data_IF_009856725546
#
_entry.id   IF_009856725546
#
_cell.length_a   1.000
_cell.length_b   1.000
_cell.length_c   1.000
_cell.angle_alpha   90.00
_cell.angle_beta   90.00
_cell.angle_gamma   90.00
#
_symmetry.space_group_name_H-M   'P 1'
#
loop_
_entity.id
_entity.type
_entity.pdbx_description
1 polymer ?
#
# COMPACT_ATOMS: atom_id res chain seq x y z
N UNK A 1 -7.86 -18.18 -13.43
CA UNK A 1 -8.52 -17.35 -13.74
C UNK A 1 -7.71 -15.62 -13.24
N UNK A 2 -7.92 -15.21 -14.42
CA UNK A 2 -6.92 -13.68 -14.57
C UNK A 2 -7.99 -12.88 -13.96
N UNK A 3 -7.69 -12.57 -12.71
CA UNK A 3 -8.56 -10.76 -12.04
C UNK A 3 -7.64 -10.42 -12.06
N UNK A 4 -7.50 -9.39 -13.10
CA UNK A 4 -7.02 -8.20 -12.74
C UNK A 4 -7.86 -7.78 -12.06
N UNK A 5 -7.01 -6.99 -10.94
CA UNK A 5 -7.52 -6.32 -9.82
C UNK A 5 -7.94 -5.35 -9.90
N UNK A 6 -9.25 -4.48 -10.14
CA UNK A 6 -9.68 -3.24 -11.01
C UNK A 6 -8.96 -2.03 -9.64
N UNK A 7 -8.55 -1.08 -10.52
CA UNK A 7 -8.21 0.53 -10.11
C UNK A 7 -8.40 0.76 -8.84
N UNK A 8 -10.10 0.67 -8.53
CA UNK A 8 -11.48 0.93 -7.73
C UNK A 8 -11.82 -0.18 -7.04
N UNK A 9 -12.06 -0.03 -5.91
CA UNK A 9 -13.15 -1.02 -4.77
C UNK A 9 -14.56 -1.54 -5.75
N UNK A 10 -14.66 -2.46 -5.54
CA UNK A 10 -16.33 -2.71 -6.34
C UNK A 10 -17.31 -2.82 -5.04
N UNK A 11 -16.67 -2.60 -4.07
CA UNK A 11 -18.11 -2.65 -2.30
C UNK A 11 -17.47 -1.86 -1.45
N UNK A 12 -18.10 -1.21 -0.32
CA UNK A 12 -18.35 -0.76 0.32
C UNK A 12 -16.93 -1.36 1.67
N UNK A 13 -17.36 -2.73 1.48
CA UNK A 13 -16.37 -3.17 2.22
C UNK A 13 -15.02 -3.54 2.04
N UNK A 14 -14.96 -3.31 0.57
CA UNK A 14 -13.38 -3.36 0.11
C UNK A 14 -13.05 -1.60 0.03
N UNK A 15 -13.75 -1.32 -0.07
CA UNK A 15 -13.55 0.71 -0.05
C UNK A 15 -12.97 0.90 1.69
N UNK A 16 -13.21 0.22 2.57
CA UNK A 16 -13.25 0.54 4.24
C UNK A 16 -12.26 -0.90 4.53
N UNK A 17 -11.67 -1.50 3.72
CA UNK A 17 -10.11 -1.95 4.01
C UNK A 17 -9.22 -1.39 3.36
N UNK A 18 -9.39 -0.50 2.33
CA UNK A 18 -8.32 -0.05 1.47
C UNK A 18 -8.40 1.60 2.75
N UNK A 19 -9.17 1.73 3.12
CA UNK A 19 -8.94 3.25 4.32
C UNK A 19 -8.80 3.13 5.26
N UNK A 20 -9.31 1.41 5.85
CA UNK A 20 -8.87 1.38 7.45
C UNK A 20 -6.79 0.75 7.13
N UNK A 21 -6.63 0.23 5.58
CA UNK A 21 -4.78 0.26 5.90
C UNK A 21 -4.04 1.66 5.71
N UNK A 22 -4.78 2.40 4.77
CA UNK A 22 -4.08 3.37 4.07
C UNK A 22 -4.54 4.84 5.72
N UNK A 23 -5.15 4.40 6.54
CA UNK A 23 -5.06 5.21 8.16
C UNK A 23 -3.56 5.41 8.76
N UNK A 24 -2.77 3.89 8.30
CA UNK A 24 -1.70 3.72 9.01
C UNK A 24 -0.54 5.08 7.93
N UNK A 25 0.67 5.93 8.64
CA UNK A 25 1.38 6.82 8.69
C UNK A 25 2.37 5.74 7.71
N UNK A 26 3.25 4.60 8.58
CA UNK A 26 3.88 3.17 7.94
C UNK A 26 3.48 3.06 6.78
N UNK A 27 2.01 2.27 6.82
CA UNK A 27 1.51 1.78 5.46
C UNK A 27 1.56 2.66 4.18
N UNK A 28 0.76 3.98 4.61
CA UNK A 28 1.19 5.16 3.43
C UNK A 28 2.73 5.65 2.78
N UNK A 29 3.50 5.39 3.44
CA UNK A 29 5.04 5.55 3.32
C UNK A 29 5.60 4.57 2.70
N UNK A 30 5.25 3.26 3.24
CA UNK A 30 5.41 2.15 2.41
C UNK A 30 4.67 1.94 0.72
N UNK A 31 3.43 2.42 0.57
CA UNK A 31 2.81 2.30 -0.82
C UNK A 31 3.19 3.43 -1.45
N UNK A 32 4.03 4.17 -0.86
CA UNK A 32 4.50 5.38 -1.93
C UNK A 32 6.04 4.93 -2.33
N UNK A 33 7.05 4.44 -1.54
CA UNK A 33 8.25 3.75 -1.88
C UNK A 33 7.92 2.77 -2.65
N UNK A 34 6.98 1.85 -2.78
CA UNK A 34 6.71 0.85 -3.90
C UNK A 34 6.39 1.29 -5.01
N UNK A 35 5.19 2.04 -4.96
CA UNK A 35 5.34 3.12 -6.19
C UNK A 35 6.36 3.68 -7.08
N UNK A 36 7.44 3.68 -6.30
CA UNK A 36 8.50 4.32 -6.33
C UNK A 36 9.63 3.43 -7.40
N UNK A 37 9.09 2.01 -6.61
CA UNK A 37 10.09 0.54 -6.95
C UNK A 37 10.50 0.04 -5.94
N UNK A 38 10.68 0.31 -4.90
CA UNK A 38 10.85 -0.31 -3.69
C UNK A 38 9.88 -1.32 -4.14
N UNK A 39 10.07 -2.92 -4.26
CA UNK A 39 9.50 -4.01 -4.94
C UNK A 39 10.14 -5.25 -3.85
N UNK A 40 10.85 -5.34 -3.29
CA UNK A 40 10.81 -6.17 -2.16
C UNK A 40 11.01 -6.17 -0.87
N UNK A 41 10.58 -7.04 0.11
CA UNK A 41 10.62 -7.32 1.67
C UNK A 41 11.50 -6.19 2.33
N UNK A 42 12.80 -6.91 1.69
CA UNK A 42 14.05 -6.46 2.77
C UNK A 42 14.35 -5.21 2.09
N UNK A 43 14.38 -4.30 1.32
CA UNK A 43 13.95 -2.71 0.72
C UNK A 43 13.23 -2.18 1.41
N UNK A 44 12.15 -2.51 1.95
CA UNK A 44 11.14 -1.61 2.38
C UNK A 44 11.53 -1.74 3.84
N UNK A 45 11.57 -2.91 4.25
CA UNK A 45 11.78 -3.20 5.89
C UNK A 45 12.80 -2.07 6.20
N UNK A 46 14.42 -1.90 5.59
CA UNK A 46 15.30 -1.23 5.71
C UNK A 46 15.19 0.21 5.28
N UNK A 47 13.92 0.79 4.63
CA UNK A 47 13.52 1.77 4.40
C UNK A 47 12.11 2.43 5.35
N UNK A 48 11.38 1.72 6.11
CA UNK A 48 10.71 2.16 7.40
C UNK A 48 10.99 1.82 8.41
N UNK A 49 12.06 0.88 8.35
CA UNK A 49 11.68 -0.16 9.84
C UNK A 49 11.69 -1.77 9.66
N UNK A 50 12.14 -2.46 10.37
CA UNK A 50 11.97 -4.12 10.62
C UNK A 50 10.63 -4.01 11.60
N UNK A 51 10.30 -3.23 12.46
CA UNK A 51 9.17 -3.47 13.23
C UNK A 51 7.87 -3.79 12.48
N UNK A 52 7.02 -4.72 13.04
CA UNK A 52 5.69 -4.93 12.40
C UNK A 52 5.54 -5.33 11.31
N UNK A 53 6.82 -5.22 9.96
CA UNK A 53 7.22 -5.47 8.61
C UNK A 53 6.41 -6.16 8.32
N UNK A 54 5.60 -7.75 8.97
CA UNK A 54 5.08 -8.54 8.42
C UNK A 54 3.46 -8.10 8.46
N UNK A 55 3.31 -7.23 9.60
CA UNK A 55 1.82 -7.15 10.05
C UNK A 55 1.70 -6.26 8.77
N UNK A 56 1.97 -5.16 8.43
CA UNK A 56 2.03 -3.68 7.62
C UNK A 56 1.60 -4.50 6.52
N UNK A 57 2.76 -5.21 5.67
CA UNK A 57 2.66 -5.90 4.73
C UNK A 57 1.06 -6.70 4.40
N UNK A 58 1.22 -7.63 5.57
CA UNK A 58 -0.66 -8.69 5.80
C UNK A 58 -1.64 -7.47 5.58
N UNK A 59 -1.47 -6.38 6.22
CA UNK A 59 -2.62 -5.42 5.92
C UNK A 59 -2.91 -4.79 4.71
N UNK A 60 -1.94 -4.32 4.10
CA UNK A 60 -1.93 -4.16 2.74
C UNK A 60 -2.32 -5.21 1.35
N UNK A 61 -2.12 -6.12 1.94
CA UNK A 61 -2.06 -7.28 1.22
C UNK A 61 -3.95 -7.71 1.59
N UNK A 62 -4.39 -7.86 2.35
CA UNK A 62 -5.53 -7.92 2.60
C UNK A 62 -6.56 -6.82 2.19
N UNK A 63 -5.97 -5.65 1.83
CA UNK A 63 -6.83 -4.34 1.41
C UNK A 63 -6.81 -4.79 -0.40
N UNK A 64 -5.92 -5.53 -0.53
CA UNK A 64 -5.85 -5.90 -2.01
C UNK A 64 -5.12 -5.00 -2.81
N UNK A 65 -3.81 -3.89 -2.03
CA UNK A 65 -3.26 -3.04 -2.59
C UNK A 65 -1.96 -4.04 -3.16
N UNK A 66 -1.39 -4.93 -2.64
CA UNK A 66 -0.28 -5.61 -2.67
C UNK A 66 -0.64 -7.05 -2.69
N UNK A 67 0.54 -7.80 -3.24
CA UNK A 67 0.78 -9.25 -3.40
C UNK A 67 2.16 -9.31 -2.83
N UNK A 68 2.60 -10.57 -2.56
CA UNK A 68 3.46 -10.75 -1.64
C UNK A 68 3.87 -12.56 -2.51
N UNK A 69 4.95 -12.51 -2.95
CA UNK A 69 5.77 -13.46 -3.83
C UNK A 69 7.11 -13.49 -3.51
N UNK A 70 7.23 -14.40 -2.57
CA UNK A 70 8.19 -14.77 -1.73
C UNK A 70 8.81 -13.31 -0.97
N UNK A 71 9.56 -12.75 -1.50
CA UNK A 71 10.49 -11.32 -1.05
C UNK A 71 10.30 -10.45 -1.93
N UNK A 72 9.26 -11.23 -2.62
CA UNK A 72 8.80 -9.93 -3.60
C UNK A 72 7.69 -9.34 -3.66
N UNK A 73 7.68 -7.78 -3.56
CA UNK A 73 5.86 -7.25 -3.24
C UNK A 73 5.59 -6.62 -4.89
N UNK A 74 3.95 -7.44 -5.53
CA UNK A 74 3.80 -6.63 -6.50
C UNK A 74 2.85 -5.42 -6.27
N UNK A 75 2.49 -4.75 -6.87
CA UNK A 75 1.70 -3.74 -6.60
C UNK A 75 0.57 -4.28 -7.46
N UNK A 76 -0.77 -4.24 -7.10
CA UNK A 76 -2.37 -4.20 -7.97
C UNK A 76 -2.18 -3.18 -8.68
N UNK A 77 -3.45 -3.16 -9.76
CA UNK A 77 -3.86 -1.71 -10.09
C UNK A 77 -4.11 -0.74 -8.88
N UNK A 78 -5.12 -1.17 -7.88
CA UNK A 78 -5.85 -0.60 -6.97
C UNK A 78 -4.04 0.02 -6.37
N UNK A 79 -3.33 -0.82 -5.73
CA UNK A 79 -1.93 -0.19 -5.12
C UNK A 79 -1.32 0.60 -5.75
N UNK A 80 -1.18 0.65 -6.82
CA UNK A 80 -0.57 1.60 -7.97
C UNK A 80 -1.51 3.02 -8.07
N UNK A 81 -2.83 2.86 -7.83
CA UNK A 81 -3.50 4.01 -7.89
C UNK A 81 -3.80 4.82 -6.41
N UNK A 82 -3.89 4.05 -5.25
CA UNK A 82 -3.89 4.84 -4.26
C UNK A 82 -2.82 5.06 -3.95
N UNK A 83 -1.36 4.58 -3.96
CA UNK A 83 -0.04 5.10 -3.76
C UNK A 83 0.53 6.02 -4.47
N UNK A 84 0.02 6.35 -5.69
CA UNK A 84 -0.25 8.04 -6.51
C UNK A 84 -0.96 8.99 -5.36
N UNK A 85 -2.23 8.41 -5.29
CA UNK A 85 -3.00 9.72 -4.66
C UNK A 85 -2.55 10.23 -3.05
N UNK A 86 -2.40 8.90 -2.37
CA UNK A 86 -1.35 9.29 -0.80
C UNK A 86 -0.22 10.17 -1.33
N UNK A 87 0.45 10.07 -2.05
CA UNK A 87 2.15 10.94 -3.03
C UNK A 87 1.40 11.94 -2.98
N UNK A 88 0.45 12.13 -4.11
CA UNK A 88 0.19 13.69 -4.02
C UNK A 88 -0.65 14.23 -2.72
N UNK A 89 -1.45 13.82 -2.14
CA UNK A 89 -2.49 14.34 -0.90
C UNK A 89 -0.88 14.44 0.71
N UNK A 90 0.66 14.20 0.27
CA UNK A 90 1.20 14.40 1.12
C UNK A 90 2.40 15.40 0.30
N UNK A 91 2.64 15.44 -0.84
CA UNK A 91 3.53 16.82 -1.65
C UNK A 91 2.60 17.74 -1.12
N UNK A 92 1.04 17.84 -1.00
CA UNK A 92 0.12 18.74 -1.08
C UNK A 92 -0.51 19.29 -0.07
N UNK A 93 0.67 18.85 1.13
CA UNK A 93 0.40 19.38 2.45
C UNK A 93 -0.87 18.68 3.06
N UNK A 94 -1.49 18.06 3.04
CA UNK A 94 -2.75 17.00 3.47
C UNK A 94 -2.00 16.00 4.32
N UNK A 95 -1.34 16.03 4.44
CA UNK A 95 -0.83 14.43 5.28
C UNK A 95 -0.88 15.27 7.37
N UNK A 96 -0.43 16.43 7.37
CA UNK A 96 -0.21 16.89 8.96
C UNK A 96 -1.58 17.35 9.40
N UNK A 97 -2.76 17.20 8.60
CA UNK A 97 -4.12 17.50 9.55
C UNK A 97 -4.82 16.16 9.47
N UNK A 98 -4.22 15.52 10.69
CA UNK A 98 -5.00 14.56 11.42
C UNK A 98 -4.32 14.35 13.17
#
# INVERSE_FOLDING_TARGET
>A
MLMGKKAKPASPEEMAAVHHALESPIRRNMIILMNQGLLSVPEIAAAVGENMIEYHLHRLELAGLIEIQGEKIVLTEAGVAYGGLVKEQREKGGADKI
#
